data_IF_325923818701
#
_entry.id   IF_325923818701
#
_cell.length_a   1.000
_cell.length_b   1.000
_cell.length_c   1.000
_cell.angle_alpha   90.00
_cell.angle_beta   90.00
_cell.angle_gamma   90.00
#
_symmetry.space_group_name_H-M   'P 1'
#
loop_
_entity.id
_entity.type
_entity.pdbx_description
1 polymer ?
#
# COMPACT_ATOMS: atom_id res chain seq x y z
N UNK A 1 8.22 27.55 -2.67
CA UNK A 1 8.08 25.69 -2.69
C UNK A 1 7.35 24.87 -2.08
N UNK A 2 5.77 24.07 -2.79
CA UNK A 2 5.35 23.18 -1.68
C UNK A 2 6.11 22.39 -0.92
N UNK A 3 5.82 22.02 0.12
CA UNK A 3 6.37 21.24 0.52
C UNK A 3 6.10 19.21 -0.15
N UNK A 4 7.03 18.57 -0.50
CA UNK A 4 6.11 17.24 -1.00
C UNK A 4 5.54 16.60 0.12
N UNK A 5 4.91 15.39 -0.57
CA UNK A 5 4.23 14.77 0.30
C UNK A 5 4.23 13.02 -0.18
N UNK A 6 4.46 12.55 0.77
CA UNK A 6 4.06 11.15 0.81
C UNK A 6 2.50 10.69 1.72
N UNK A 7 2.01 9.93 1.09
CA UNK A 7 0.44 9.63 1.55
C UNK A 7 0.33 8.21 1.18
N UNK A 8 0.65 7.33 2.05
CA UNK A 8 0.48 6.05 2.75
C UNK A 8 -0.96 5.43 2.90
N UNK A 9 -1.33 4.73 2.38
CA UNK A 9 -2.70 4.31 2.57
C UNK A 9 -2.31 2.68 3.27
N UNK A 10 -2.62 2.62 4.19
CA UNK A 10 -2.50 0.95 4.70
C UNK A 10 -3.47 0.53 5.11
N UNK A 11 -3.56 -0.71 4.42
CA UNK A 11 -4.64 -2.17 4.74
C UNK A 11 -4.51 -3.19 4.55
N UNK A 12 -5.05 -4.07 5.20
CA UNK A 12 -4.87 -5.15 4.88
C UNK A 12 -5.28 -5.71 4.13
N UNK A 13 -4.98 -7.42 3.19
CA UNK A 13 -5.62 -7.57 2.17
C UNK A 13 -7.49 -8.04 2.04
N UNK A 14 -7.90 -7.52 1.52
CA UNK A 14 -9.28 -7.51 1.12
C UNK A 14 -10.01 -6.45 1.98
N UNK A 15 -9.26 -5.66 2.74
CA UNK A 15 -10.64 -3.94 3.28
C UNK A 15 -10.73 -3.50 2.40
N UNK A 16 -11.17 -3.67 1.07
CA UNK A 16 -11.86 -3.20 0.04
C UNK A 16 -10.87 -1.86 -0.67
N UNK A 17 -11.17 -1.76 -2.31
CA UNK A 17 -10.34 -0.80 -2.48
C UNK A 17 -11.36 0.35 -2.17
N UNK A 18 -10.56 1.39 -1.65
CA UNK A 18 -10.53 2.60 -0.92
C UNK A 18 -11.48 3.89 -2.27
N UNK A 19 -12.92 4.10 -1.99
CA UNK A 19 -13.06 4.61 -2.51
C UNK A 19 -12.59 6.25 -2.13
N UNK A 20 -12.01 6.53 -0.72
CA UNK A 20 -11.32 7.31 -0.34
C UNK A 20 -9.92 7.26 -1.21
N UNK A 21 -9.24 6.89 -1.30
CA UNK A 21 -7.94 6.55 -2.02
C UNK A 21 -8.52 6.66 -3.60
N UNK A 22 -9.45 6.32 -4.31
CA UNK A 22 -9.66 7.16 -5.34
C UNK A 22 -10.20 8.58 -5.68
N UNK A 23 -10.92 8.93 -4.46
CA UNK A 23 -11.42 10.47 -4.66
C UNK A 23 -10.20 11.21 -4.17
N UNK A 24 -9.44 10.91 -3.30
CA UNK A 24 -7.93 11.44 -3.08
C UNK A 24 -7.08 11.79 -4.21
N UNK A 25 -6.66 11.12 -5.13
CA UNK A 25 -6.19 10.72 -6.25
C UNK A 25 -7.06 11.96 -7.28
N UNK A 26 -8.05 11.48 -7.49
CA UNK A 26 -9.00 12.18 -8.54
C UNK A 26 -8.71 14.09 -8.50
N UNK A 27 -8.62 14.44 -6.78
CA UNK A 27 -8.84 15.56 -6.36
C UNK A 27 -7.19 16.14 -6.18
N UNK A 28 -5.97 15.56 -6.56
CA UNK A 28 -4.80 15.74 -6.23
C UNK A 28 -4.32 15.84 -7.40
N UNK A 29 -4.74 14.86 -8.40
CA UNK A 29 -3.66 14.44 -9.55
C UNK A 29 -2.50 13.61 -9.64
N UNK A 30 -1.94 13.20 -8.01
CA UNK A 30 -0.68 12.55 -7.79
C UNK A 30 -0.31 11.50 -8.18
N UNK A 31 0.95 10.79 -8.39
CA UNK A 31 1.54 9.32 -8.95
C UNK A 31 0.59 8.75 -7.55
N UNK A 32 0.28 7.33 -8.05
CA UNK A 32 -0.23 6.02 -7.84
C UNK A 32 0.99 5.38 -7.45
N UNK A 33 1.36 4.36 -6.45
CA UNK A 33 2.22 3.15 -6.63
C UNK A 33 1.14 2.04 -5.62
N UNK A 34 0.98 0.83 -6.14
CA UNK A 34 0.65 -0.11 -5.80
C UNK A 34 1.01 -1.56 -6.10
N UNK A 35 1.47 -2.45 -5.12
CA UNK A 35 2.51 -3.50 -5.74
C UNK A 35 1.43 -4.43 -6.59
N UNK A 36 0.17 -4.98 -6.20
CA UNK A 36 -0.33 -5.82 -6.86
C UNK A 36 -1.17 -4.71 -8.09
N UNK A 37 -0.88 -3.58 -8.95
CA UNK A 37 -1.25 -2.86 -9.79
C UNK A 37 0.17 -3.78 -10.70
N UNK A 38 1.32 -3.24 -10.07
CA UNK A 38 3.04 -3.73 -10.56
C UNK A 38 2.61 -5.35 -11.17
N UNK A 39 2.14 -6.20 -10.25
CA UNK A 39 2.29 -7.38 -10.47
C UNK A 39 1.38 -7.77 -11.70
N UNK A 40 0.08 -7.51 -11.67
CA UNK A 40 -0.81 -7.42 -12.78
C UNK A 40 0.03 -6.89 -14.30
N UNK A 41 0.44 -5.63 -14.20
CA UNK A 41 1.41 -5.32 -15.56
C UNK A 41 2.55 -6.05 -15.65
N UNK A 42 3.56 -6.60 -14.73
CA UNK A 42 4.18 -7.81 -15.23
C UNK A 42 3.61 -9.21 -15.67
N UNK A 43 2.59 -9.61 -15.27
CA UNK A 43 1.93 -10.92 -15.44
C UNK A 43 0.79 -10.68 -15.53
N UNK A 44 -0.01 -10.35 -16.63
CA UNK A 44 -1.71 -10.09 -16.60
C UNK A 44 -2.39 -10.99 -16.30
N UNK A 45 -1.60 -12.55 -16.46
CA UNK A 45 -2.35 -13.78 -16.71
C UNK A 45 -2.13 -14.44 -15.43
N UNK A 46 -0.95 -14.41 -14.66
CA UNK A 46 -0.74 -14.97 -13.27
C UNK A 46 0.39 -13.77 -12.10
N UNK A 47 -0.40 -12.95 -11.79
CA UNK A 47 0.12 -11.44 -10.85
C UNK A 47 0.90 -12.21 -9.58
N UNK A 48 0.25 -13.10 -9.38
CA UNK A 48 1.05 -13.95 -7.95
C UNK A 48 2.21 -14.41 -8.43
N UNK A 49 2.86 -15.10 -9.30
CA UNK A 49 4.64 -15.47 -9.99
C UNK A 49 5.25 -14.08 -9.63
N UNK A 50 4.68 -13.00 -9.96
CA UNK A 50 5.27 -11.71 -9.97
C UNK A 50 5.60 -10.82 -9.00
N UNK A 51 5.01 -11.82 -8.06
CA UNK A 51 4.64 -10.70 -6.39
C UNK A 51 5.95 -10.37 -6.26
N UNK A 52 7.04 -11.29 -6.37
CA UNK A 52 8.31 -10.35 -6.02
C UNK A 52 9.39 -9.48 -6.71
N UNK A 53 8.78 -9.30 -7.92
CA UNK A 53 9.62 -8.59 -8.73
C UNK A 53 8.52 -7.32 -8.83
N UNK A 54 7.55 -7.34 -8.38
CA UNK A 54 6.46 -6.13 -8.27
C UNK A 54 6.46 -5.18 -7.28
N UNK A 55 7.04 -6.43 -5.90
CA UNK A 55 7.70 -5.50 -4.39
C UNK A 55 9.07 -4.58 -4.95
N UNK A 56 10.19 -5.74 -5.71
CA UNK A 56 11.41 -4.78 -5.75
C UNK A 56 10.70 -3.41 -6.71
N UNK A 57 9.78 -3.42 -7.94
CA UNK A 57 9.66 -2.45 -8.68
C UNK A 57 9.32 -1.48 -7.83
N UNK A 58 8.31 -1.74 -6.96
CA UNK A 58 7.19 -0.76 -5.84
C UNK A 58 8.74 -0.40 -5.30
N UNK A 59 9.37 -0.39 -4.38
CA UNK A 59 10.69 0.30 -3.55
C UNK A 59 11.58 0.65 -4.51
N UNK A 60 11.83 0.54 -5.83
CA UNK A 60 12.44 1.13 -6.78
C UNK A 60 11.66 2.48 -7.30
N UNK A 61 10.64 2.81 -7.84
CA UNK A 61 10.25 3.49 -8.02
C UNK A 61 9.48 4.48 -7.03
N UNK A 62 9.57 3.85 -6.04
CA UNK A 62 9.23 4.82 -5.13
C UNK A 62 10.06 6.18 -4.24
N UNK A 63 11.50 4.83 -4.75
CA UNK A 63 12.70 5.23 -4.22
C UNK A 63 12.89 6.47 -5.47
N UNK A 64 12.86 6.07 -6.53
CA UNK A 64 13.04 7.52 -7.91
C UNK A 64 12.47 8.38 -7.81
N UNK A 65 10.36 8.53 -6.53
CA UNK A 65 9.92 9.67 -7.13
C UNK A 65 10.32 10.07 -5.70
N UNK A 66 11.02 9.64 -4.53
CA UNK A 66 12.00 10.30 -3.85
C UNK A 66 12.70 11.52 -3.75
N UNK A 67 13.44 10.79 -4.61
CA UNK A 67 14.87 11.14 -5.26
C UNK A 67 14.37 12.75 -6.21
N UNK A 68 13.69 12.53 -7.01
CA UNK A 68 12.33 13.46 -7.94
C UNK A 68 11.86 14.41 -6.48
N UNK A 69 11.65 14.43 -5.52
CA UNK A 69 10.76 15.46 -5.04
C UNK A 69 9.22 15.10 -5.42
N UNK A 70 9.02 14.18 -5.86
CA UNK A 70 7.41 14.03 -6.50
C UNK A 70 6.49 13.75 -5.02
N UNK A 71 5.50 14.47 -5.34
CA UNK A 71 4.53 14.01 -4.17
C UNK A 71 3.97 12.68 -4.88
N UNK A 72 3.74 11.80 -4.17
CA UNK A 72 3.26 10.34 -4.43
C UNK A 72 2.55 9.82 -3.22
N UNK A 73 1.29 9.07 -3.67
CA UNK A 73 0.40 8.39 -3.09
C UNK A 73 0.81 6.73 -2.80
N UNK A 74 0.74 5.89 -2.22
CA UNK A 74 1.25 4.48 -2.03
C UNK A 74 0.28 3.90 -1.06
N UNK A 75 0.29 2.42 -1.77
CA UNK A 75 -0.81 1.52 -0.88
C UNK A 75 0.51 0.44 -0.25
N UNK A 76 -0.14 -0.10 1.02
CA UNK A 76 0.44 -1.26 1.16
C UNK A 76 -0.31 -1.61 1.96
N UNK A 77 0.11 -3.15 2.21
CA UNK A 77 -0.75 -4.01 3.70
C UNK A 77 -0.29 -4.02 4.74
N UNK A 78 1.07 -2.62 4.64
CA UNK A 78 2.11 -2.37 6.32
C UNK A 78 2.47 -4.05 6.50
N UNK A 79 2.60 -4.56 6.30
CA UNK A 79 2.48 -6.40 6.55
C UNK A 79 4.10 -6.29 6.82
N UNK A 80 4.67 -5.77 6.10
CA UNK A 80 6.71 -5.68 6.39
C UNK A 80 6.88 -4.46 6.64
N UNK A 81 8.53 -4.37 6.48
CA UNK A 81 8.85 -3.15 7.35
C UNK A 81 9.65 -2.77 6.43
N UNK A 82 9.72 -3.42 4.71
CA UNK A 82 10.83 -2.52 4.51
C UNK A 82 10.33 -0.94 3.76
N UNK A 83 8.96 -1.07 3.38
CA UNK A 83 8.47 0.66 3.50
C UNK A 83 8.64 1.24 4.43
N UNK A 84 8.74 0.90 5.78
CA UNK A 84 9.29 1.81 6.86
C UNK A 84 10.34 2.82 6.48
N UNK A 85 11.38 2.04 6.22
CA UNK A 85 12.73 2.39 5.99
C UNK A 85 12.48 3.60 5.05
N UNK A 86 11.69 3.57 3.87
CA UNK A 86 11.47 4.32 2.59
C UNK A 86 11.02 5.63 3.48
N UNK A 87 9.82 5.35 3.99
CA UNK A 87 8.65 6.33 4.75
C UNK A 87 9.89 7.19 6.10
N UNK A 88 10.47 6.73 6.49
CA UNK A 88 12.00 7.39 7.68
C UNK A 88 12.70 8.04 6.96
N UNK A 89 12.96 7.62 5.32
CA UNK A 89 13.78 8.48 4.61
C UNK A 89 13.30 9.40 4.05
N UNK A 90 11.81 9.61 3.35
CA UNK A 90 10.74 10.69 3.02
C UNK A 90 11.01 11.90 4.34
N UNK A 91 11.02 11.12 5.74
CA UNK A 91 10.99 12.34 6.54
C UNK A 91 11.77 12.94 6.57
N UNK A 92 13.36 12.51 6.40
CA UNK A 92 14.62 12.96 6.90
C UNK A 92 15.16 13.96 5.54
N UNK A 93 14.02 13.44 4.22
CA UNK A 93 13.99 14.37 2.98
C UNK A 93 13.12 15.88 2.88
N UNK A 94 12.38 15.90 4.52
CA UNK A 94 11.64 17.02 4.36
C UNK A 94 9.87 16.52 3.72
N UNK A 95 9.50 15.15 3.76
CA UNK A 95 8.56 15.32 3.66
C UNK A 95 7.14 15.46 4.34
N UNK A 96 6.03 15.88 4.19
CA UNK A 96 4.90 15.62 5.19
C UNK A 96 4.36 14.04 5.13
N UNK A 97 4.56 13.58 6.08
CA UNK A 97 3.91 12.52 5.48
C UNK A 97 2.49 11.81 6.49
N UNK A 98 1.83 11.28 5.49
CA UNK A 98 0.26 11.26 6.17
C UNK A 98 0.16 9.85 5.94
N UNK A 99 -0.42 9.27 7.12
CA UNK A 99 -1.13 7.52 7.05
C UNK A 99 -2.20 7.42 7.18
N UNK A 100 -2.58 7.12 6.21
CA UNK A 100 -4.28 6.40 6.56
C UNK A 100 -4.42 4.97 6.66
N UNK A 101 -4.80 4.53 8.06
CA UNK A 101 -5.25 3.28 8.05
C UNK A 101 -6.12 2.51 7.94
N UNK A 102 -6.80 1.62 7.25
CA UNK A 102 -8.27 0.97 7.11
C UNK A 102 -8.42 0.58 8.10
N UNK A 103 -9.07 0.37 9.29
CA UNK A 103 -9.51 -0.79 9.70
C UNK A 103 -10.41 -1.67 9.29
N UNK A 104 -10.46 -3.07 9.59
CA UNK A 104 -11.15 -4.10 9.16
C UNK A 104 -11.31 -4.83 10.52
N UNK A 105 -12.31 -5.38 10.88
CA UNK A 105 -12.56 -6.13 12.29
C UNK A 105 -11.91 -7.40 12.48
N UNK A 106 -11.84 -8.50 11.34
CA UNK A 106 -11.59 -9.98 11.03
C UNK A 106 -10.77 -9.83 10.35
N UNK A 107 -9.63 -10.96 10.14
CA UNK A 107 -9.21 -11.66 8.60
C UNK A 107 -10.45 -12.55 8.36
N UNK A 108 -11.55 -12.29 8.76
CA UNK A 108 -12.91 -13.74 8.38
C UNK A 108 -12.99 -12.55 6.89
N UNK A 109 -13.80 -11.66 7.57
CA UNK A 109 -14.06 -10.07 6.59
C UNK A 109 -13.71 -9.91 5.15
N UNK A 110 -11.45 -9.88 5.56
CA UNK A 110 -11.39 -9.73 4.14
C UNK A 110 -10.99 -11.23 3.39
N UNK A 111 -11.29 -12.34 4.02
CA UNK A 111 -10.95 -13.11 3.13
C UNK A 111 -12.65 -13.50 2.19
N UNK A 112 -13.84 -13.09 3.20
CA UNK A 112 -15.08 -12.88 2.42
C UNK A 112 -14.83 -12.06 1.19
N UNK A 113 -14.36 -10.59 1.89
CA UNK A 113 -14.75 -9.78 0.27
C UNK A 113 -13.32 -9.46 -0.58
N UNK A 114 -12.51 -10.96 -0.46
CA UNK A 114 -11.57 -11.34 -1.58
C UNK A 114 -12.22 -12.28 -2.41
N UNK A 115 -13.07 -13.44 -1.60
CA UNK A 115 -14.06 -14.15 -2.63
C UNK A 115 -15.29 -13.82 -3.23
N UNK A 116 -15.57 -12.80 -2.60
CA UNK A 116 -16.49 -11.77 -3.67
C UNK A 116 -15.94 -11.34 -4.78
N UNK A 117 -14.80 -10.43 -4.65
CA UNK A 117 -14.08 -9.82 -5.71
C UNK A 117 -13.53 -10.63 -6.75
N UNK A 118 -13.02 -12.14 -6.24
CA UNK A 118 -12.90 -13.01 -7.16
C UNK A 118 -13.80 -13.46 -8.39
N UNK A 119 -15.25 -13.19 -7.76
CA UNK A 119 -16.68 -13.95 -8.76
C UNK A 119 -16.23 -12.31 -9.48
N UNK A 120 -15.95 -11.51 -9.43
CA UNK A 120 -16.47 -10.31 -10.17
C UNK A 120 -14.68 -10.25 -11.22
N UNK A 121 -13.90 -11.07 -11.20
CA UNK A 121 -12.46 -11.40 -12.02
C UNK A 121 -11.76 -10.12 -11.38
N UNK A 122 -11.86 -9.90 -10.15
CA UNK A 122 -10.55 -9.55 -9.02
C UNK A 122 -9.79 -10.38 -8.76
N UNK A 123 -8.57 -10.19 -7.97
CA UNK A 123 -7.63 -10.59 -8.06
C UNK A 123 -7.35 -11.78 -6.47
N UNK A 124 -7.24 -13.11 -6.93
CA UNK A 124 -6.96 -13.81 -5.77
C UNK A 124 -5.94 -13.44 -4.39
N UNK A 125 -6.31 -13.78 -3.40
CA UNK A 125 -5.52 -13.93 -2.35
C UNK A 125 -5.55 -14.85 -1.46
N UNK A 126 -4.26 -15.88 -1.10
CA UNK A 126 -4.82 -17.27 -0.50
C UNK A 126 -5.64 -16.80 0.86
N UNK A 127 -6.04 -17.88 1.67
CA UNK A 127 -6.61 -17.25 2.99
C UNK A 127 -5.60 -17.19 4.07
N UNK A 128 -4.47 -18.13 4.04
CA UNK A 128 -3.04 -18.87 4.54
C UNK A 128 -2.57 -16.88 4.45
N UNK A 129 -2.38 -16.43 3.29
CA UNK A 129 -1.78 -15.05 3.14
C UNK A 129 -2.36 -14.12 3.86
N UNK A 130 -3.77 -14.23 4.19
CA UNK A 130 -4.26 -12.87 4.58
C UNK A 130 -4.24 -13.43 6.40
N UNK A 131 -5.09 -14.64 6.59
CA UNK A 131 -4.13 -14.93 7.91
C UNK A 131 -2.89 -14.73 8.87
N UNK A 132 -1.74 -14.73 7.47
CA UNK A 132 -0.42 -14.21 8.19
C UNK A 132 -0.49 -12.26 7.85
N UNK A 133 -0.88 -11.99 6.89
CA UNK A 133 -0.63 -10.60 6.88
C UNK A 133 -1.93 -9.71 7.82
N UNK A 134 -2.84 -10.18 7.91
CA UNK A 134 -3.80 -9.16 8.82
C UNK A 134 -3.18 -9.00 10.35
N UNK A 135 -2.55 -9.77 11.15
CA UNK A 135 -2.32 -9.15 12.41
C UNK A 135 -1.19 -8.50 12.16
N UNK A 136 0.52 -8.65 11.00
CA UNK A 136 1.13 -8.12 11.16
C UNK A 136 0.99 -6.85 10.71
N UNK A 137 -0.01 -6.46 9.60
CA UNK A 137 -0.23 -5.46 9.19
C UNK A 137 -0.73 -4.17 10.25
N UNK A 138 -1.87 -4.93 11.48
CA UNK A 138 -2.24 -3.98 12.42
C UNK A 138 -1.11 -3.38 13.30
N UNK A 139 -0.61 -4.87 13.74
CA UNK A 139 0.55 -4.85 14.90
C UNK A 139 1.49 -3.66 14.30
N UNK A 140 1.97 -3.93 12.56
CA UNK A 140 3.14 -2.71 12.36
C UNK A 140 2.64 -1.29 12.14
N UNK A 141 1.38 -1.31 11.95
CA UNK A 141 1.21 -0.42 12.13
C UNK A 141 0.90 0.33 13.40
N UNK A 142 0.46 0.10 14.28
CA UNK A 142 0.52 0.32 15.83
C UNK A 142 1.59 1.12 16.23
N UNK A 143 3.13 -0.34 15.99
CA UNK A 143 3.93 -0.06 16.72
C UNK A 143 5.39 0.74 15.86
N UNK A 144 5.62 0.68 14.60
CA UNK A 144 6.03 1.32 13.56
C UNK A 144 5.78 2.61 12.25
N UNK A 145 4.34 2.11 12.03
CA UNK A 145 4.34 3.19 11.07
C UNK A 145 3.22 4.48 11.13
N UNK A 146 2.54 3.94 12.54
CA UNK A 146 2.12 5.24 12.82
C UNK A 146 2.60 6.67 13.46
N UNK A 147 4.06 6.05 13.82
CA UNK A 147 4.50 7.73 14.64
C UNK A 147 5.57 8.10 13.76
N UNK A 148 5.62 7.35 12.11
CA UNK A 148 6.36 7.76 11.40
C UNK A 148 5.58 9.00 10.52
N UNK A 149 4.20 9.13 11.16
CA UNK A 149 3.28 10.57 10.49
C UNK A 149 4.23 11.95 10.94
N UNK A 150 4.24 13.01 9.95
CA UNK A 150 4.93 14.34 10.10
C UNK A 150 4.08 15.46 9.50
N UNK A 151 3.61 16.14 10.33
CA UNK A 151 3.33 17.61 9.26
C UNK A 151 4.39 18.41 8.21
#
# INVERSE_FOLDING_TARGET
>A
MNRPELFTIGRPNGSGKTTIASQYLRSTGLGFLNADNIAAELSPTDPILAAVQAGKAFSRRLADALDRRESIVVESTLSGLTLRRTVQRAGALGYRITILFVYVASPQECIARIKERVTRGGPFVPDADVGRSFPRSLHNFWHFYRSLARE
#
